data_IF_111123681030
#
_entry.id   IF_111123681030
#
_cell.length_a   1.000
_cell.length_b   1.000
_cell.length_c   1.000
_cell.angle_alpha   90.00
_cell.angle_beta   90.00
_cell.angle_gamma   90.00
#
_symmetry.space_group_name_H-M   'P 1'
#
loop_
_entity.id
_entity.type
_entity.pdbx_description
1 polymer ?
#
# COMPACT_ATOMS: atom_id res chain seq x y z
N UNK A 1 -18.75 -80.67 12.63
CA UNK A 1 -19.53 -80.91 11.17
C UNK A 1 -18.62 -80.77 10.20
N UNK A 2 -18.68 -82.06 8.96
CA UNK A 2 -17.77 -82.22 7.82
C UNK A 2 -16.75 -81.10 7.18
N UNK A 3 -15.78 -81.66 6.58
CA UNK A 3 -14.82 -82.44 6.04
C UNK A 3 -13.74 -82.13 5.32
N UNK A 4 -12.52 -82.45 5.50
CA UNK A 4 -11.24 -82.64 5.26
C UNK A 4 -10.81 -81.81 4.14
N UNK A 5 -9.35 -80.72 3.51
CA UNK A 5 -8.62 -82.02 3.67
C UNK A 5 -7.01 -81.32 3.39
N UNK A 6 -6.11 -81.51 3.48
CA UNK A 6 -4.63 -80.62 3.31
C UNK A 6 -3.65 -82.53 2.51
N UNK A 7 -3.27 -81.68 1.35
CA UNK A 7 -1.79 -81.83 1.34
C UNK A 7 -1.50 -80.52 1.10
N UNK A 8 0.11 -79.82 1.39
CA UNK A 8 1.26 -80.03 1.46
C UNK A 8 1.45 -80.38 -0.03
N UNK A 9 2.68 -78.88 -0.32
CA UNK A 9 4.08 -78.75 -0.81
C UNK A 9 4.37 -78.23 0.24
N UNK A 10 5.82 -78.86 0.91
CA UNK A 10 7.08 -78.04 1.91
C UNK A 10 8.32 -78.39 1.25
N UNK A 11 8.82 -77.18 0.65
CA UNK A 11 9.95 -76.80 1.31
C UNK A 11 10.62 -75.13 0.45
N UNK A 12 11.17 -74.62 1.15
CA UNK A 12 12.44 -74.92 1.56
C UNK A 12 13.49 -74.19 0.57
N UNK A 13 14.02 -73.33 0.57
CA UNK A 13 14.65 -71.98 1.30
C UNK A 13 14.87 -70.93 0.64
N UNK A 14 14.91 -69.74 1.19
CA UNK A 14 15.22 -69.05 2.38
C UNK A 14 14.65 -67.92 3.04
N UNK A 15 14.48 -67.02 4.59
CA UNK A 15 15.24 -65.98 4.65
C UNK A 15 16.61 -65.80 5.15
N UNK A 16 16.90 -64.38 5.07
CA UNK A 16 17.00 -63.39 6.37
C UNK A 16 16.95 -61.81 5.82
N UNK A 17 16.63 -61.61 7.24
CA UNK A 17 16.75 -59.77 7.18
C UNK A 17 17.62 -59.14 5.86
N UNK A 18 16.80 -58.33 5.76
CA UNK A 18 17.12 -56.81 4.95
C UNK A 18 17.17 -55.83 6.32
N UNK A 19 17.33 -56.02 7.31
CA UNK A 19 17.75 -54.68 7.95
C UNK A 19 18.73 -54.08 9.07
N UNK A 20 19.84 -54.02 7.82
CA UNK A 20 21.17 -53.46 8.08
C UNK A 20 21.65 -52.90 6.24
N UNK A 21 21.30 -52.14 5.57
CA UNK A 21 22.00 -51.53 4.70
C UNK A 21 22.97 -50.07 5.74
N UNK A 22 24.14 -50.52 5.53
CA UNK A 22 24.80 -49.43 6.49
C UNK A 22 25.17 -48.72 5.29
N UNK A 23 25.30 -47.45 5.73
CA UNK A 23 26.45 -46.13 4.84
C UNK A 23 27.25 -46.27 4.65
N UNK A 24 27.57 -47.19 3.52
CA UNK A 24 28.40 -47.28 2.24
C UNK A 24 28.41 -45.95 1.31
N UNK A 25 30.02 -45.49 1.87
CA UNK A 25 30.74 -44.45 0.82
C UNK A 25 31.06 -44.66 -0.29
N UNK A 26 30.20 -43.85 -1.40
CA UNK A 26 30.29 -44.77 -2.87
C UNK A 26 32.24 -45.11 -2.70
N UNK A 27 32.49 -46.02 -3.03
CA UNK A 27 34.08 -46.63 -3.93
C UNK A 27 34.53 -45.57 -4.98
N UNK A 28 35.59 -45.25 -4.99
CA UNK A 28 35.96 -43.76 -5.98
C UNK A 28 36.10 -44.55 -7.24
N UNK A 29 35.74 -45.45 -7.47
CA UNK A 29 35.94 -46.49 -8.69
C UNK A 29 34.41 -46.47 -9.40
N UNK A 30 33.39 -45.56 -9.01
CA UNK A 30 32.33 -45.52 -10.04
C UNK A 30 32.55 -43.70 -10.53
N UNK A 31 33.36 -43.74 -11.88
CA UNK A 31 33.87 -42.57 -11.97
C UNK A 31 33.10 -41.28 -11.54
N UNK A 32 33.56 -39.91 -10.94
CA UNK A 32 32.22 -39.02 -11.43
C UNK A 32 32.59 -38.80 -12.59
N UNK A 33 30.78 -38.02 -13.25
CA UNK A 33 30.99 -38.20 -14.53
C UNK A 33 31.64 -37.02 -15.10
N UNK A 34 32.83 -37.67 -16.01
CA UNK A 34 33.37 -36.96 -16.49
C UNK A 34 33.40 -35.21 -16.64
N UNK A 35 32.59 -34.79 -16.30
CA UNK A 35 32.77 -33.03 -16.75
C UNK A 35 33.81 -32.44 -17.00
N UNK A 36 34.18 -32.07 -18.56
CA UNK A 36 35.41 -31.22 -18.94
C UNK A 36 35.42 -30.12 -17.54
N UNK A 37 36.51 -29.42 -17.38
CA UNK A 37 36.83 -28.71 -16.61
C UNK A 37 36.32 -27.17 -16.67
N UNK A 38 35.89 -27.20 -18.16
CA UNK A 38 34.82 -25.82 -18.62
C UNK A 38 33.56 -26.15 -19.37
N UNK A 39 33.05 -27.55 -18.88
CA UNK A 39 31.22 -27.77 -18.39
C UNK A 39 30.99 -27.57 -17.15
N UNK A 40 31.58 -28.14 -16.25
CA UNK A 40 31.37 -27.73 -15.02
C UNK A 40 30.69 -26.54 -14.57
N UNK A 41 31.43 -25.23 -14.82
CA UNK A 41 30.98 -24.36 -14.59
C UNK A 41 29.72 -23.90 -15.16
N UNK A 42 29.82 -23.84 -16.79
CA UNK A 42 28.30 -24.16 -17.67
C UNK A 42 27.36 -24.58 -16.87
N UNK A 43 27.22 -25.86 -16.45
CA UNK A 43 26.38 -26.72 -15.87
C UNK A 43 25.59 -25.92 -14.53
N UNK A 44 26.64 -25.21 -13.79
CA UNK A 44 26.25 -24.20 -12.72
C UNK A 44 25.79 -23.33 -13.13
N UNK A 45 26.37 -22.09 -14.11
CA UNK A 45 25.23 -21.07 -14.84
C UNK A 45 24.35 -21.48 -15.47
N UNK A 46 24.05 -22.75 -16.46
CA UNK A 46 22.66 -23.11 -16.76
C UNK A 46 21.66 -23.53 -15.89
N UNK A 47 22.15 -23.99 -14.60
CA UNK A 47 21.83 -24.18 -13.16
C UNK A 47 20.93 -22.72 -12.67
N UNK A 48 22.12 -21.62 -12.29
CA UNK A 48 21.42 -20.38 -11.57
C UNK A 48 20.71 -19.52 -12.66
N UNK A 49 20.72 -19.65 -13.79
CA UNK A 49 20.22 -19.21 -14.82
C UNK A 49 18.18 -19.69 -14.41
N UNK A 50 18.44 -21.06 -14.54
CA UNK A 50 16.85 -21.92 -14.63
C UNK A 50 16.28 -21.33 -13.01
N UNK A 51 17.28 -21.26 -12.04
CA UNK A 51 16.86 -21.28 -11.02
C UNK A 51 15.87 -19.42 -10.81
N UNK A 52 16.50 -18.69 -11.60
CA UNK A 52 16.33 -17.31 -11.25
C UNK A 52 15.11 -17.08 -12.65
N UNK A 53 14.99 -17.50 -13.15
CA UNK A 53 13.89 -17.88 -14.30
C UNK A 53 12.44 -18.42 -13.47
N UNK A 54 12.47 -19.16 -12.94
CA UNK A 54 11.93 -19.55 -11.92
C UNK A 54 11.11 -19.21 -10.80
N UNK A 55 12.61 -18.32 -9.78
CA UNK A 55 12.37 -17.45 -9.54
C UNK A 55 11.53 -16.00 -9.58
N UNK A 56 11.38 -15.24 -10.56
CA UNK A 56 11.04 -14.49 -11.89
C UNK A 56 9.70 -14.94 -12.06
N UNK A 57 9.09 -16.01 -12.09
CA UNK A 57 7.83 -16.66 -12.82
C UNK A 57 7.13 -16.66 -12.11
N UNK A 58 7.91 -17.18 -10.52
CA UNK A 58 6.97 -16.99 -8.86
C UNK A 58 6.85 -15.40 -8.60
N UNK A 59 7.23 -14.76 -8.86
CA UNK A 59 7.52 -13.54 -8.80
C UNK A 59 7.04 -12.40 -9.36
N UNK A 60 6.30 -13.10 -10.65
CA UNK A 60 5.09 -12.12 -11.88
C UNK A 60 4.68 -11.85 -11.42
N UNK A 61 3.91 -13.23 -10.75
CA UNK A 61 2.06 -12.46 -10.52
C UNK A 61 2.14 -11.02 -9.16
N UNK A 62 3.23 -11.61 -8.42
CA UNK A 62 3.50 -10.46 -7.11
C UNK A 62 3.71 -8.83 -7.48
N UNK A 63 4.65 -8.66 -8.88
CA UNK A 63 5.01 -7.59 -9.61
C UNK A 63 3.83 -7.15 -10.58
N UNK A 64 2.64 -7.89 -10.89
CA UNK A 64 2.14 -7.37 -11.84
C UNK A 64 1.16 -6.87 -10.50
N UNK A 65 0.79 -7.15 -9.75
CA UNK A 65 -0.43 -6.87 -8.62
C UNK A 65 0.19 -5.36 -7.90
N UNK A 66 2.08 -5.64 -7.63
CA UNK A 66 2.71 -4.25 -7.41
C UNK A 66 2.61 -2.99 -8.29
N UNK A 67 2.84 -3.50 -9.91
CA UNK A 67 2.71 -2.40 -10.82
C UNK A 67 1.12 -1.96 -10.97
N UNK A 68 -0.29 -2.73 -10.89
CA UNK A 68 -1.59 -2.23 -10.94
C UNK A 68 -1.60 -1.92 -9.57
N UNK A 69 -1.78 -1.72 -8.45
CA UNK A 69 -1.77 -0.86 -7.05
C UNK A 69 -1.05 0.15 -6.79
N UNK A 70 0.19 0.40 -7.96
CA UNK A 70 0.79 1.25 -8.06
C UNK A 70 0.36 2.36 -9.22
N UNK A 71 0.14 1.84 -10.33
CA UNK A 71 -0.79 2.47 -11.32
C UNK A 71 -1.92 3.39 -10.98
N UNK A 72 -2.89 2.42 -10.07
CA UNK A 72 -3.94 3.09 -9.30
C UNK A 72 -3.97 4.44 -8.91
N UNK A 73 -3.30 4.13 -7.65
CA UNK A 73 -2.61 4.89 -6.56
C UNK A 73 -1.66 6.32 -7.17
N UNK A 74 -1.27 6.13 -8.32
CA UNK A 74 -0.46 7.39 -9.07
C UNK A 74 -1.58 8.30 -9.70
N UNK A 75 -2.51 7.44 -10.13
CA UNK A 75 -3.58 7.85 -11.30
C UNK A 75 -4.55 8.54 -10.41
N UNK A 76 -4.77 8.31 -8.90
CA UNK A 76 -5.53 8.64 -7.89
C UNK A 76 -5.03 9.93 -7.34
N UNK A 77 -3.49 10.24 -7.66
CA UNK A 77 -2.92 11.62 -6.70
C UNK A 77 -2.64 11.92 -8.22
N UNK A 78 -2.29 11.89 -9.04
CA UNK A 78 -1.98 12.66 -10.45
C UNK A 78 -2.60 14.09 -11.00
N UNK A 79 -4.19 14.25 -10.26
CA UNK A 79 -4.48 15.21 -10.20
C UNK A 79 -4.62 16.54 -9.18
N UNK A 80 -3.90 15.78 -8.18
CA UNK A 80 -3.61 16.77 -6.75
C UNK A 80 -2.12 17.41 -7.05
N UNK A 81 -1.01 16.49 -7.78
CA UNK A 81 -0.07 16.62 -8.09
C UNK A 81 -0.17 17.89 -9.44
N UNK A 82 -1.31 17.93 -10.44
CA UNK A 82 -1.95 19.18 -11.06
C UNK A 82 -1.93 20.18 -10.67
N UNK A 83 -2.60 20.25 -9.73
CA UNK A 83 -2.71 20.88 -8.55
C UNK A 83 -2.42 21.90 -7.93
N UNK A 84 -1.40 21.29 -7.09
CA UNK A 84 -0.20 21.58 -6.53
C UNK A 84 0.86 22.35 -7.70
N UNK A 85 1.09 21.56 -8.95
CA UNK A 85 2.22 22.41 -10.06
C UNK A 85 1.17 23.71 -10.48
N UNK A 86 -0.14 23.92 -10.59
CA UNK A 86 -0.13 25.08 -10.50
C UNK A 86 -0.26 26.12 -9.81
N UNK A 87 -0.25 25.68 -8.57
CA UNK A 87 -0.12 26.63 -7.48
C UNK A 87 1.37 26.86 -7.04
N UNK A 88 1.97 26.28 -7.62
CA UNK A 88 3.89 26.40 -7.48
C UNK A 88 3.57 27.03 -8.45
N UNK A 89 3.63 27.32 -9.98
CA UNK A 89 3.19 28.54 -10.79
C UNK A 89 2.91 29.94 -10.64
N UNK A 90 1.76 29.33 -9.55
CA UNK A 90 1.22 30.79 -8.63
C UNK A 90 2.11 31.53 -7.91
N UNK A 91 3.21 30.87 -7.51
CA UNK A 91 4.10 31.73 -6.77
C UNK A 91 5.05 33.20 -7.17
N UNK A 92 5.25 33.04 -8.16
CA UNK A 92 6.19 34.01 -9.08
C UNK A 92 4.77 35.10 -8.97
N UNK A 93 4.02 34.69 -8.68
CA UNK A 93 2.86 36.16 -8.87
C UNK A 93 3.16 37.28 -7.44
N UNK A 94 4.04 36.42 -6.70
CA UNK A 94 3.66 37.44 -5.14
C UNK A 94 5.01 37.65 -5.25
N UNK A 95 4.67 38.50 -3.54
CA UNK A 95 6.52 39.51 -3.35
C UNK A 95 6.90 38.37 -2.47
N UNK A 96 8.45 39.59 -2.02
CA UNK A 96 8.94 38.70 -0.48
C UNK A 96 7.96 38.39 0.74
N UNK A 97 8.14 37.71 1.43
CA UNK A 97 7.63 37.71 2.43
C UNK A 97 7.65 38.90 3.49
N UNK A 98 6.65 39.35 4.07
CA UNK A 98 6.80 40.84 5.21
C UNK A 98 6.64 39.87 6.56
N UNK A 99 7.52 40.48 6.90
CA UNK A 99 6.89 40.07 8.96
C UNK A 99 6.01 40.91 9.48
N UNK A 100 5.60 40.71 10.04
CA UNK A 100 4.40 41.97 10.74
C UNK A 100 4.79 42.19 12.31
N UNK A 101 4.36 42.81 13.29
CA UNK A 101 4.75 43.27 14.48
C UNK A 101 4.22 42.31 15.29
N UNK A 102 3.24 41.92 15.25
CA UNK A 102 2.49 40.08 15.64
C UNK A 102 3.05 38.90 15.52
N UNK A 103 4.41 39.07 14.82
CA UNK A 103 5.09 37.58 14.09
C UNK A 103 4.83 37.27 13.00
N UNK A 104 3.42 37.74 12.57
CA UNK A 104 2.82 36.86 11.44
C UNK A 104 3.54 37.11 10.23
N UNK A 105 3.47 36.33 8.86
CA UNK A 105 4.19 36.91 7.88
C UNK A 105 2.79 36.65 6.29
N UNK A 106 3.44 38.03 5.93
CA UNK A 106 2.08 38.59 4.88
C UNK A 106 2.83 38.62 3.31
N UNK A 107 1.98 37.74 2.53
CA UNK A 107 3.15 37.50 1.36
C UNK A 107 1.82 38.30 0.40
N UNK A 108 2.23 39.13 -0.41
CA UNK A 108 0.99 40.17 -0.96
C UNK A 108 1.59 39.63 -2.69
N UNK A 109 0.13 39.69 -3.18
CA UNK A 109 0.26 39.46 -4.48
C UNK A 109 1.04 40.98 -5.24
N UNK A 110 1.68 40.31 -6.51
CA UNK A 110 1.90 41.58 -7.67
C UNK A 110 1.01 42.21 -8.11
N UNK A 111 0.53 43.62 -8.72
CA UNK A 111 -0.27 44.36 -8.88
C UNK A 111 -0.61 43.94 -10.16
N UNK A 112 0.71 43.53 -11.08
CA UNK A 112 1.05 42.89 -12.47
C UNK A 112 0.30 41.60 -12.30
N UNK A 113 -0.14 40.91 -11.68
CA UNK A 113 -0.54 39.65 -11.53
C UNK A 113 -1.91 39.62 -12.62
N UNK A 114 -1.95 38.33 -13.23
CA UNK A 114 -3.26 38.07 -13.71
C UNK A 114 -4.13 37.45 -12.48
N UNK A 115 -5.14 37.44 -12.11
CA UNK A 115 -5.66 36.49 -11.01
C UNK A 115 -5.62 35.30 -10.53
N UNK A 116 -5.26 34.77 -9.73
CA UNK A 116 -5.15 33.66 -8.94
C UNK A 116 -6.09 32.71 -9.48
N UNK A 117 -4.99 31.46 -9.84
CA UNK A 117 -6.05 30.40 -10.17
C UNK A 117 -6.57 29.77 -8.73
N UNK A 118 -7.64 29.22 -9.44
CA UNK A 118 -8.67 28.40 -8.81
C UNK A 118 -7.90 27.18 -7.52
N UNK A 119 -7.98 27.21 -6.12
CA UNK A 119 -7.51 25.91 -6.02
C UNK A 119 -8.14 24.67 -5.99
N UNK A 120 -7.83 23.56 -6.95
CA UNK A 120 -8.95 22.86 -8.29
C UNK A 120 -9.21 21.92 -7.09
N UNK A 121 -9.54 21.32 -7.36
CA UNK A 121 -10.90 20.29 -6.14
C UNK A 121 -10.17 18.88 -5.89
N UNK A 122 -9.70 18.08 -6.66
CA UNK A 122 -9.17 17.26 -6.33
C UNK A 122 -8.10 17.50 -4.71
N UNK A 123 -6.92 18.66 -4.48
CA UNK A 123 -6.50 19.19 -3.25
C UNK A 123 -6.96 19.57 -2.47
N UNK A 124 -8.36 20.27 -2.85
CA UNK A 124 -9.10 20.99 -1.61
C UNK A 124 -10.01 19.87 -1.47
N UNK A 125 -10.14 18.54 -2.05
CA UNK A 125 -10.75 17.42 -1.22
C UNK A 125 -10.09 16.65 -0.41
N UNK A 126 -8.66 16.61 -0.54
CA UNK A 126 -7.71 15.86 -0.26
C UNK A 126 -7.48 16.78 1.40
N UNK A 127 -7.32 18.15 1.13
CA UNK A 127 -7.11 18.79 2.47
C UNK A 127 -8.20 19.15 3.21
N UNK A 128 -9.66 18.85 3.15
CA UNK A 128 -10.78 18.58 3.86
C UNK A 128 -10.69 17.92 4.54
N UNK A 129 -11.16 18.49 6.33
CA UNK A 129 -11.11 17.68 7.33
C UNK A 129 -12.69 16.70 7.00
N UNK A 130 -12.49 15.49 7.58
CA UNK A 130 -13.42 14.78 7.25
C UNK A 130 -14.55 15.00 8.58
N UNK A 131 -15.50 15.28 7.92
CA UNK A 131 -17.12 15.96 8.64
C UNK A 131 -17.17 16.02 9.86
N UNK A 132 -16.44 15.06 10.75
CA UNK A 132 -16.76 14.80 12.05
C UNK A 132 -15.70 15.67 13.00
N UNK A 133 -14.72 16.12 11.94
CA UNK A 133 -13.49 16.80 12.49
C UNK A 133 -13.88 18.24 11.59
N UNK A 134 -14.60 18.29 11.22
CA UNK A 134 -14.77 19.91 10.32
C UNK A 134 -15.24 20.89 11.42
N UNK A 135 -14.90 21.63 12.02
CA UNK A 135 -15.20 23.08 13.29
C UNK A 135 -16.65 23.94 12.86
N UNK A 136 -17.21 23.58 11.22
CA UNK A 136 -17.95 24.29 10.63
C UNK A 136 -19.49 23.64 11.10
N UNK A 137 -19.35 21.92 10.97
CA UNK A 137 -20.07 21.24 10.53
C UNK A 137 -20.37 20.45 12.51
N UNK A 138 -19.43 20.43 13.52
CA UNK A 138 -19.37 20.55 14.40
C UNK A 138 -18.51 21.12 15.37
N UNK A 139 -19.04 22.15 15.67
CA UNK A 139 -18.67 23.21 16.73
C UNK A 139 -18.52 22.76 17.88
N UNK A 140 -17.34 23.10 18.26
CA UNK A 140 -17.13 22.31 19.71
C UNK A 140 -17.75 23.63 20.50
N UNK A 141 -18.17 22.92 21.82
CA UNK A 141 -19.28 23.47 23.04
C UNK A 141 -18.73 24.65 23.98
N UNK A 142 -17.04 24.26 23.82
CA UNK A 142 -16.15 25.55 24.08
C UNK A 142 -15.37 26.45 23.46
N UNK A 143 -16.07 26.27 22.26
CA UNK A 143 -15.31 27.85 21.44
C UNK A 143 -15.45 28.99 22.42
N UNK A 144 -14.59 29.78 22.41
CA UNK A 144 -14.58 30.79 23.21
C UNK A 144 -14.82 31.93 22.40
N UNK A 145 -14.83 31.64 21.04
CA UNK A 145 -15.31 32.54 19.99
C UNK A 145 -16.72 32.70 19.73
N UNK A 146 -17.45 31.40 20.28
CA UNK A 146 -18.87 31.70 20.14
C UNK A 146 -20.08 32.27 20.89
N UNK A 147 -20.47 33.75 20.28
CA UNK A 147 -21.13 34.55 20.21
C UNK A 147 -22.56 33.55 21.11
N UNK A 148 -23.01 34.65 22.39
CA UNK A 148 -23.91 33.60 23.30
C UNK A 148 -25.02 33.33 22.61
N UNK A 149 -25.53 32.07 23.06
CA UNK A 149 -26.65 31.79 22.24
C UNK A 149 -27.79 32.30 22.44
N UNK A 150 -28.26 33.28 21.08
CA UNK A 150 -29.41 34.71 21.37
C UNK A 150 -30.35 33.70 21.47
N UNK A 151 -31.54 33.51 22.99
CA UNK A 151 -32.55 33.28 23.19
C UNK A 151 -33.42 33.64 22.21
N UNK A 152 -34.43 32.23 21.58
CA UNK A 152 -35.44 32.56 20.55
C UNK A 152 -35.70 33.74 20.93
N UNK A 153 -36.32 34.53 19.58
CA UNK A 153 -37.21 36.03 19.93
C UNK A 153 -38.17 35.41 20.95
N UNK A 154 -38.38 36.16 21.86
CA UNK A 154 -39.90 36.17 22.77
C UNK A 154 -40.94 35.92 21.74
N UNK A 155 -41.56 35.02 21.66
CA UNK A 155 -42.95 35.46 20.90
C UNK A 155 -43.92 35.93 21.05
N UNK A 156 -43.95 37.33 19.62
CA UNK A 156 -44.57 38.59 20.33
C UNK A 156 -46.34 38.14 20.55
N UNK A 157 -46.70 38.44 21.94
CA UNK A 157 -47.66 38.30 22.22
C UNK A 157 -48.63 38.81 21.47
N UNK A 158 -49.63 38.36 20.65
CA UNK A 158 -50.62 39.18 19.65
C UNK A 158 -51.40 40.15 21.03
N UNK A 159 -51.74 39.83 22.06
CA UNK A 159 -52.38 40.46 23.31
C UNK A 159 -51.79 41.84 23.96
N UNK A 160 -50.53 42.23 23.39
CA UNK A 160 -49.75 42.59 24.05
C UNK A 160 -49.28 44.33 23.09
N UNK A 161 -50.59 44.51 22.47
CA UNK A 161 -50.85 45.77 21.88
C UNK A 161 -50.89 46.94 22.83
N UNK A 162 -50.43 47.97 22.72
CA UNK A 162 -50.10 48.70 23.96
C UNK A 162 -51.31 49.63 23.64
N UNK A 163 -52.05 49.74 24.20
CA UNK A 163 -53.53 50.70 25.06
C UNK A 163 -52.30 52.24 25.19
N UNK A 164 -52.79 52.62 24.08
CA UNK A 164 -52.47 54.42 24.16
C UNK A 164 -53.64 55.37 25.04
#
# INVERSE_FOLDING_TARGET
>A
MRIIIIPSIMWMLAAPVALAQGYEPPLADNPAPETTPEEAPRTLEEGLENFMRNMLNDAEPLLDQLGRNMGDTLSAVTPVLKDIGKLMDDVRNYQAPERLENGDILIRRRADAPPPPPVGDALRDMLRPAPENDPRLNPRGDDPLRAPEVPPFPELNPDSEISL
#
